data_IF_252451074423
#
_entry.id   IF_252451074423
#
_cell.length_a   1.000
_cell.length_b   1.000
_cell.length_c   1.000
_cell.angle_alpha   90.00
_cell.angle_beta   90.00
_cell.angle_gamma   90.00
#
_symmetry.space_group_name_H-M   'P 1'
#
loop_
_entity.id
_entity.type
_entity.pdbx_description
1 polymer ?
#
# COMPACT_ATOMS: atom_id res chain seq x y z
N UNK A 1 -61.20 -37.63 39.86
CA UNK A 1 -60.92 -38.06 38.50
C UNK A 1 -60.24 -36.65 37.62
N UNK A 2 -59.45 -35.87 37.95
CA UNK A 2 -58.94 -34.73 37.11
C UNK A 2 -57.51 -34.95 36.43
N UNK A 3 -57.77 -35.00 35.38
CA UNK A 3 -56.28 -35.33 34.34
C UNK A 3 -55.67 -34.29 34.16
N UNK A 4 -54.49 -34.54 34.72
CA UNK A 4 -53.16 -33.11 34.54
C UNK A 4 -52.82 -33.25 33.42
N UNK A 5 -52.95 -32.31 32.55
CA UNK A 5 -51.92 -32.28 31.28
C UNK A 5 -50.47 -31.48 31.55
N UNK A 6 -49.53 -32.37 31.38
CA UNK A 6 -48.38 -31.79 31.25
C UNK A 6 -47.98 -31.21 30.00
N UNK A 7 -47.38 -30.14 29.77
CA UNK A 7 -47.39 -29.42 28.25
C UNK A 7 -45.25 -29.55 28.55
N UNK A 8 -44.98 -30.49 27.69
CA UNK A 8 -43.64 -30.44 27.46
C UNK A 8 -43.43 -29.43 26.73
N UNK A 9 -42.15 -28.40 27.34
CA UNK A 9 -42.05 -27.37 26.13
C UNK A 9 -40.75 -27.48 25.82
N UNK A 10 -40.60 -27.76 24.35
CA UNK A 10 -39.47 -27.95 23.99
C UNK A 10 -38.89 -26.91 23.65
N UNK A 11 -37.58 -26.28 24.27
CA UNK A 11 -36.98 -24.73 23.73
C UNK A 11 -35.57 -25.70 22.95
N UNK A 12 -36.01 -25.25 21.42
CA UNK A 12 -35.38 -25.30 20.64
C UNK A 12 -34.10 -23.98 20.56
N UNK A 13 -32.82 -24.11 21.16
CA UNK A 13 -31.65 -23.71 21.19
C UNK A 13 -31.57 -23.54 20.01
N UNK A 14 -31.45 -22.07 19.31
CA UNK A 14 -31.30 -22.28 17.93
C UNK A 14 -29.71 -21.42 18.43
N UNK A 15 -28.20 -22.07 17.95
CA UNK A 15 -27.09 -21.99 17.68
C UNK A 15 -27.01 -21.06 16.74
N UNK A 16 -27.14 -19.66 16.58
CA UNK A 16 -26.79 -19.27 15.51
C UNK A 16 -24.97 -18.94 15.72
N UNK A 17 -24.79 -20.47 14.69
CA UNK A 17 -23.16 -20.36 14.01
C UNK A 17 -23.02 -19.06 13.40
N UNK A 18 -22.39 -17.84 14.32
CA UNK A 18 -22.10 -16.74 13.61
C UNK A 18 -20.83 -17.25 12.93
N UNK A 19 -21.06 -17.10 11.35
CA UNK A 19 -19.72 -17.66 10.68
C UNK A 19 -19.04 -15.84 10.35
N UNK A 20 -18.59 -15.75 11.36
CA UNK A 20 -17.65 -14.87 10.96
C UNK A 20 -16.62 -14.44 9.76
N UNK A 21 -16.82 -14.20 9.11
CA UNK A 21 -15.93 -14.25 7.56
C UNK A 21 -15.04 -13.43 8.34
N UNK A 22 -14.16 -14.23 8.23
CA UNK A 22 -12.91 -13.50 8.40
C UNK A 22 -12.72 -12.75 7.33
N UNK A 23 -12.99 -11.37 7.66
CA UNK A 23 -12.08 -10.10 6.91
C UNK A 23 -10.55 -10.60 6.42
N UNK A 24 -10.81 -10.55 5.39
CA UNK A 24 -9.31 -11.03 4.27
C UNK A 24 -8.76 -10.28 5.11
N UNK A 25 -7.62 -10.48 6.18
CA UNK A 25 -6.98 -9.17 6.33
C UNK A 25 -5.96 -8.63 5.02
N UNK A 26 -6.04 -7.11 5.30
CA UNK A 26 -5.59 -6.07 3.61
C UNK A 26 -4.03 -5.71 3.77
N UNK A 27 -3.05 -6.68 4.57
CA UNK A 27 -1.73 -6.75 4.81
C UNK A 27 -0.96 -8.05 4.07
N UNK A 28 0.27 -7.92 4.35
CA UNK A 28 1.16 -8.55 3.15
C UNK A 28 0.94 -10.04 4.71
N UNK A 29 1.02 -11.58 4.27
CA UNK A 29 0.55 -12.39 4.96
C UNK A 29 1.96 -12.91 4.81
N UNK A 30 2.74 -12.84 5.72
CA UNK A 30 4.42 -13.58 5.94
C UNK A 30 4.85 -14.68 5.97
N UNK A 31 3.96 -15.39 6.70
CA UNK A 31 3.44 -16.73 6.90
C UNK A 31 3.88 -17.71 5.33
N UNK A 32 3.56 -17.04 4.09
CA UNK A 32 3.78 -17.44 3.02
C UNK A 32 5.23 -17.53 2.64
N UNK A 33 6.03 -16.71 3.07
CA UNK A 33 7.17 -16.55 2.80
C UNK A 33 8.39 -17.38 3.75
N UNK A 34 7.82 -17.92 4.74
CA UNK A 34 8.61 -18.47 5.61
C UNK A 34 9.43 -19.79 5.08
N UNK A 35 8.52 -20.59 4.30
CA UNK A 35 8.97 -21.91 3.99
C UNK A 35 10.29 -21.21 3.55
N UNK A 36 10.10 -20.10 2.39
CA UNK A 36 11.14 -19.89 1.14
C UNK A 36 12.51 -19.70 2.10
N UNK A 37 12.18 -18.36 3.52
CA UNK A 37 13.45 -18.45 4.17
C UNK A 37 14.79 -19.26 4.85
N UNK A 38 13.75 -21.00 4.99
CA UNK A 38 14.53 -21.71 5.81
C UNK A 38 15.37 -20.86 6.96
N UNK A 39 13.86 -20.47 7.98
CA UNK A 39 14.51 -19.91 9.11
C UNK A 39 15.09 -20.99 9.80
N UNK A 40 16.37 -20.88 10.58
CA UNK A 40 16.53 -21.15 12.18
C UNK A 40 15.27 -21.00 13.57
N UNK A 41 14.79 -21.97 13.72
CA UNK A 41 14.23 -21.57 14.95
C UNK A 41 14.27 -20.24 15.81
N UNK A 42 15.12 -19.75 16.00
CA UNK A 42 15.82 -18.22 16.92
C UNK A 42 15.54 -17.78 15.84
N UNK A 43 15.64 -17.35 14.12
CA UNK A 43 14.91 -16.91 13.41
C UNK A 43 13.58 -16.43 13.09
N UNK A 44 13.34 -17.82 13.63
CA UNK A 44 11.64 -17.86 13.09
C UNK A 44 11.13 -17.47 14.57
N UNK A 45 11.47 -17.19 15.25
CA UNK A 45 10.87 -16.67 16.64
C UNK A 45 10.93 -15.10 16.79
N UNK A 46 11.96 -14.93 15.89
CA UNK A 46 12.79 -13.35 15.95
C UNK A 46 11.60 -12.77 15.18
N UNK A 47 11.57 -13.61 13.52
CA UNK A 47 10.79 -12.93 12.73
C UNK A 47 9.21 -12.58 13.16
N UNK A 48 8.50 -13.84 13.69
CA UNK A 48 7.20 -13.62 14.14
C UNK A 48 6.94 -12.66 15.10
N UNK A 49 8.09 -11.95 16.07
CA UNK A 49 7.95 -10.73 16.91
C UNK A 49 8.17 -9.62 16.44
N UNK A 50 9.04 -9.34 15.90
CA UNK A 50 8.91 -8.22 14.48
C UNK A 50 7.88 -7.99 13.77
N UNK A 51 6.76 -9.13 13.35
CA UNK A 51 6.04 -8.89 11.77
C UNK A 51 4.78 -8.82 13.30
N UNK A 52 4.70 -9.51 13.84
CA UNK A 52 3.55 -9.29 15.32
C UNK A 52 3.58 -7.41 15.41
N UNK A 53 4.65 -7.16 16.09
CA UNK A 53 5.16 -5.60 16.64
C UNK A 53 4.71 -4.95 14.89
N UNK A 54 5.08 -4.83 14.00
CA UNK A 54 4.90 -4.13 13.07
C UNK A 54 3.04 -4.04 12.87
N UNK A 55 2.13 -5.18 12.84
CA UNK A 55 0.99 -5.34 12.65
C UNK A 55 0.51 -4.68 13.19
N UNK A 56 0.49 -4.88 14.97
CA UNK A 56 0.57 -4.10 16.03
C UNK A 56 0.21 -2.28 15.55
N UNK A 57 1.30 -1.91 15.27
CA UNK A 57 1.61 -0.56 14.82
C UNK A 57 0.62 0.32 13.88
N UNK A 58 0.62 -0.88 12.47
CA UNK A 58 -0.36 -0.65 11.57
C UNK A 58 -2.07 -0.62 11.73
N UNK A 59 -2.27 -1.60 12.68
CA UNK A 59 -3.78 -1.37 13.26
C UNK A 59 -4.41 -0.58 14.23
N UNK A 60 -3.41 0.05 15.12
CA UNK A 60 -3.22 1.25 15.73
C UNK A 60 -3.12 2.63 15.12
N UNK A 61 -2.75 2.64 13.84
CA UNK A 61 -2.20 3.40 12.71
C UNK A 61 -3.76 3.68 12.10
N UNK A 62 -4.65 2.62 11.69
CA UNK A 62 -5.26 2.74 10.70
C UNK A 62 -6.51 3.00 12.21
N UNK A 63 -6.84 2.99 13.48
CA UNK A 63 -7.51 3.16 14.33
C UNK A 63 -7.37 4.39 14.34
N UNK A 64 -6.42 4.69 14.96
CA UNK A 64 -6.80 6.35 15.16
C UNK A 64 -6.85 7.25 13.84
N UNK A 65 -6.82 7.02 12.61
CA UNK A 65 -6.83 7.62 10.79
C UNK A 65 -8.38 7.75 11.30
N UNK A 66 -9.15 6.75 12.02
CA UNK A 66 -10.99 6.75 11.54
C UNK A 66 -11.82 6.93 13.18
N UNK A 67 -10.61 7.34 14.04
CA UNK A 67 -11.49 7.38 15.07
C UNK A 67 -12.49 8.71 15.41
N UNK A 68 -12.06 9.64 15.18
CA UNK A 68 -13.39 10.57 14.56
C UNK A 68 -14.46 10.82 13.69
N UNK A 69 -14.44 9.60 13.50
CA UNK A 69 -15.90 8.90 11.55
C UNK A 69 -14.67 9.78 10.82
N UNK A 70 -14.26 10.67 10.28
CA UNK A 70 -13.21 11.41 9.44
C UNK A 70 -12.75 10.86 8.38
N UNK A 71 -12.73 11.02 6.77
CA UNK A 71 -12.33 10.37 6.32
C UNK A 71 -10.51 10.16 6.12
N UNK A 72 -10.26 8.86 6.33
CA UNK A 72 -8.90 9.05 6.41
C UNK A 72 -7.81 9.53 4.99
N UNK A 73 -7.15 10.40 5.40
CA UNK A 73 -6.22 11.27 4.16
C UNK A 73 -5.32 9.97 3.94
N UNK A 74 -5.62 9.43 2.41
CA UNK A 74 -5.14 8.22 2.38
C UNK A 74 -3.42 8.37 1.45
N UNK A 75 -3.18 9.73 1.17
CA UNK A 75 -1.22 10.08 0.85
C UNK A 75 -0.65 9.61 2.28
N UNK A 76 -1.02 10.35 3.38
CA UNK A 76 -0.61 10.35 4.90
C UNK A 76 -0.82 8.45 5.44
N UNK A 77 -1.77 8.04 4.68
CA UNK A 77 -1.60 6.57 5.31
C UNK A 77 -0.66 5.84 4.88
N UNK A 78 -0.42 6.47 3.29
CA UNK A 78 0.53 5.66 2.45
C UNK A 78 1.96 6.21 2.79
N UNK A 79 2.14 7.31 3.53
CA UNK A 79 3.36 7.82 3.91
C UNK A 79 3.95 7.13 5.25
N UNK A 80 3.22 7.01 6.47
CA UNK A 80 3.13 5.94 7.09
C UNK A 80 3.35 4.92 7.08
N UNK A 81 2.60 4.12 6.20
CA UNK A 81 2.49 2.81 5.78
C UNK A 81 4.18 2.88 5.46
N UNK A 82 4.73 2.84 4.19
CA UNK A 82 5.84 3.49 3.86
C UNK A 82 7.10 3.82 5.21
N UNK A 83 7.33 4.57 5.65
CA UNK A 83 8.17 4.18 7.16
C UNK A 83 7.64 3.45 7.72
N UNK A 84 6.65 2.44 8.37
CA UNK A 84 6.43 1.52 9.36
C UNK A 84 7.57 0.23 8.34
N UNK A 85 7.29 0.27 6.94
CA UNK A 85 7.60 -1.14 5.91
C UNK A 85 9.43 -1.02 5.93
N UNK A 86 9.93 0.16 6.27
CA UNK A 86 11.31 0.88 6.20
C UNK A 86 11.81 0.55 7.99
N UNK A 87 11.43 0.66 8.70
CA UNK A 87 11.79 0.31 9.73
C UNK A 87 11.73 -1.39 10.28
N UNK A 88 10.63 -2.08 9.69
CA UNK A 88 10.12 -3.41 10.00
C UNK A 88 11.51 -3.88 8.85
N UNK A 89 11.87 -3.53 7.71
CA UNK A 89 12.63 -4.03 6.73
C UNK A 89 14.18 -3.77 7.73
N UNK A 90 14.38 -2.73 8.56
CA UNK A 90 16.00 -2.64 9.11
C UNK A 90 16.02 -3.60 10.35
N UNK A 91 14.79 -3.90 11.00
CA UNK A 91 14.79 -4.80 11.94
C UNK A 91 14.70 -6.45 11.63
N UNK A 92 14.54 -6.60 10.15
CA UNK A 92 14.84 -7.74 9.84
C UNK A 92 15.99 -7.88 8.99
N UNK A 93 16.69 -7.24 8.81
CA UNK A 93 17.74 -7.17 8.40
C UNK A 93 19.24 -7.28 9.36
N UNK A 94 18.98 -7.06 11.00
CA UNK A 94 19.41 -7.67 11.65
C UNK A 94 19.55 -9.43 12.33
N UNK A 95 18.33 -9.96 11.65
CA UNK A 95 18.07 -11.38 12.00
C UNK A 95 18.16 -12.06 11.19
N UNK A 96 18.34 -11.38 9.71
CA UNK A 96 17.77 -12.57 7.93
C UNK A 96 19.47 -12.35 7.77
N UNK A 97 19.95 -13.27 7.12
CA UNK A 97 21.46 -13.42 6.32
C UNK A 97 20.99 -12.61 5.22
N UNK A 98 22.17 -12.01 4.15
CA UNK A 98 21.74 -11.75 3.20
C UNK A 98 20.74 -11.99 1.71
N UNK A 99 20.50 -13.30 1.52
CA UNK A 99 20.34 -14.09 1.19
C UNK A 99 19.11 -14.34 1.51
N UNK A 100 18.68 -14.96 2.68
CA UNK A 100 17.41 -14.46 3.36
C UNK A 100 16.67 -13.03 3.10
N UNK A 101 17.67 -11.81 3.12
CA UNK A 101 16.77 -10.84 3.61
C UNK A 101 16.62 -10.29 1.60
N UNK A 102 17.27 -10.78 0.80
CA UNK A 102 17.14 -10.72 -0.60
C UNK A 102 15.23 -10.83 -0.81
N UNK A 103 15.16 -12.37 -0.58
CA UNK A 103 13.93 -12.82 -0.76
C UNK A 103 13.07 -12.30 0.07
N UNK A 104 13.09 -12.10 1.37
CA UNK A 104 11.98 -11.45 1.99
C UNK A 104 11.77 -9.58 1.53
N UNK A 105 12.88 -9.27 0.85
CA UNK A 105 12.63 -7.90 0.26
C UNK A 105 11.40 -7.70 -1.35
N UNK A 106 12.00 -9.14 -2.15
CA UNK A 106 11.94 -9.31 -3.19
C UNK A 106 9.68 -9.58 -2.69
N UNK A 107 9.58 -10.93 -1.91
CA UNK A 107 8.39 -10.48 -1.15
C UNK A 107 7.43 -9.57 -0.67
N UNK A 108 8.12 -9.00 -0.28
CA UNK A 108 7.30 -7.89 0.40
C UNK A 108 7.25 -6.59 -0.71
N UNK A 109 8.25 -6.39 -2.01
CA UNK A 109 8.07 -5.35 -2.79
C UNK A 109 6.65 -5.75 -4.07
N UNK A 110 6.53 -7.41 -3.86
CA UNK A 110 5.54 -8.06 -4.85
C UNK A 110 4.13 -7.80 -4.12
N UNK A 111 4.06 -7.87 -2.41
CA UNK A 111 2.93 -8.29 -2.13
C UNK A 111 2.41 -6.67 -1.34
N UNK A 112 3.31 -5.44 -1.38
CA UNK A 112 3.02 -4.21 -0.67
C UNK A 112 2.22 -3.71 -1.86
N UNK A 113 1.25 -2.81 -1.34
CA UNK A 113 0.60 -2.19 -2.23
C UNK A 113 1.33 -0.32 -2.44
N UNK A 114 1.84 -0.68 -3.99
CA UNK A 114 2.51 0.65 -4.38
C UNK A 114 1.42 1.61 -4.55
N UNK A 115 2.25 2.91 -4.58
CA UNK A 115 1.62 4.40 -4.31
C UNK A 115 1.54 4.46 -5.95
N UNK A 116 0.49 5.07 -5.89
CA UNK A 116 0.66 5.32 -8.05
C UNK A 116 0.71 7.20 -7.86
N UNK A 117 2.04 6.76 -8.02
CA UNK A 117 2.82 7.98 -8.29
C UNK A 117 4.31 7.59 -8.66
N UNK A 118 5.29 8.26 -9.69
CA UNK A 118 6.97 7.94 -9.52
C UNK A 118 7.31 7.63 -8.72
N UNK A 119 8.07 6.28 -8.19
CA UNK A 119 8.25 6.30 -7.00
C UNK A 119 10.13 6.87 -6.68
N UNK A 120 10.72 6.96 -5.48
CA UNK A 120 11.85 7.56 -5.26
C UNK A 120 12.95 7.07 -6.34
N UNK A 121 13.03 6.05 -6.34
CA UNK A 121 14.20 5.67 -7.60
C UNK A 121 13.86 5.96 -8.86
N UNK A 122 12.68 6.43 -9.24
CA UNK A 122 12.69 7.18 -10.60
C UNK A 122 12.44 8.33 -11.07
N UNK A 123 12.09 9.07 -9.50
CA UNK A 123 12.52 10.70 -9.44
C UNK A 123 14.12 10.75 -9.02
N UNK A 124 15.05 9.78 -8.43
CA UNK A 124 16.38 10.05 -8.27
C UNK A 124 16.91 9.98 -9.70
N UNK A 125 16.46 8.80 -10.68
CA UNK A 125 16.94 8.82 -11.89
C UNK A 125 16.48 10.20 -12.92
N UNK A 126 15.39 9.88 -12.97
CA UNK A 126 14.94 11.29 -13.60
C UNK A 126 15.70 13.16 -13.50
N UNK A 127 15.86 13.42 -12.15
CA UNK A 127 16.58 14.40 -11.12
C UNK A 127 18.28 14.61 -12.53
N UNK A 128 19.01 13.05 -11.84
CA UNK A 128 20.12 12.81 -12.93
C UNK A 128 20.59 12.52 -13.87
N UNK A 129 19.56 11.96 -14.68
CA UNK A 129 19.56 11.75 -16.48
C UNK A 129 19.32 13.75 -16.95
N UNK A 130 18.46 14.29 -16.24
CA UNK A 130 18.01 15.38 -17.04
C UNK A 130 18.98 16.51 -16.33
N UNK A 131 20.05 15.97 -15.63
CA UNK A 131 20.68 17.19 -15.11
C UNK A 131 20.15 18.03 -14.34
N UNK A 132 18.83 18.26 -13.95
CA UNK A 132 17.83 19.26 -13.20
C UNK A 132 18.31 20.13 -12.50
N UNK A 133 18.18 21.56 -12.31
CA UNK A 133 18.10 22.80 -11.16
C UNK A 133 17.42 21.94 -10.32
N UNK A 134 17.67 23.00 -9.07
CA UNK A 134 17.08 23.07 -7.79
C UNK A 134 15.97 23.49 -8.00
N UNK A 135 15.33 24.11 -8.90
CA UNK A 135 13.81 24.49 -9.39
C UNK A 135 13.26 23.88 -10.15
N UNK A 136 13.74 22.86 -11.04
CA UNK A 136 12.85 22.00 -11.99
C UNK A 136 12.91 20.55 -11.37
N UNK A 137 13.94 20.53 -10.11
CA UNK A 137 13.58 19.06 -9.40
C UNK A 137 12.99 19.20 -8.52
N UNK A 138 12.10 20.85 -7.87
CA UNK A 138 11.45 21.01 -6.87
C UNK A 138 10.07 20.59 -7.52
N UNK A 139 9.77 21.70 -8.74
CA UNK A 139 8.64 21.39 -9.48
C UNK A 139 8.14 19.93 -9.74
N UNK A 140 9.20 19.10 -9.93
CA UNK A 140 8.91 16.97 -10.08
C UNK A 140 8.88 16.85 -9.32
N UNK A 141 9.09 17.02 -8.12
CA UNK A 141 8.64 16.62 -6.58
C UNK A 141 6.78 17.04 -6.31
N UNK A 142 6.60 18.28 -6.58
CA UNK A 142 5.49 19.15 -6.27
C UNK A 142 4.64 18.58 -7.30
N UNK A 143 4.72 18.15 -8.31
CA UNK A 143 3.80 17.73 -9.68
C UNK A 143 3.37 16.42 -9.19
N UNK A 144 4.96 15.49 -8.97
CA UNK A 144 4.02 14.20 -8.81
C UNK A 144 3.50 13.91 -7.42
N UNK A 145 3.47 15.31 -6.58
CA UNK A 145 2.88 15.35 -5.18
C UNK A 145 1.20 15.37 -5.86
N UNK A 146 1.49 16.25 -6.27
CA UNK A 146 -0.19 16.70 -6.69
C UNK A 146 -1.17 15.52 -7.80
N UNK A 147 -0.13 15.38 -8.17
CA UNK A 147 -0.59 13.82 -8.86
C UNK A 147 -1.44 12.99 -8.03
N UNK A 148 -0.67 12.61 -7.01
CA UNK A 148 -0.77 11.08 -6.21
C UNK A 148 -2.12 12.09 -5.33
N UNK A 149 -2.21 13.22 -4.97
CA UNK A 149 -3.09 13.58 -3.96
C UNK A 149 -4.90 13.57 -4.99
N UNK A 150 -4.57 14.03 -6.04
CA UNK A 150 -5.90 14.73 -6.96
C UNK A 150 -6.11 12.88 -6.96
N UNK A 151 -5.15 12.15 -7.45
CA UNK A 151 -5.85 10.12 -7.95
C UNK A 151 -6.50 10.07 -6.57
N UNK A 152 -6.01 10.52 -5.28
CA UNK A 152 -6.71 9.89 -4.36
C UNK A 152 -7.73 9.62 -3.77
N UNK A 153 -7.71 11.66 -3.95
CA UNK A 153 -9.14 12.14 -3.72
C UNK A 153 -10.28 12.05 -4.44
N UNK A 154 -10.20 11.52 -6.07
CA UNK A 154 -11.01 11.00 -6.77
C UNK A 154 -11.30 9.75 -6.59
N UNK A 155 -10.68 8.41 -5.68
CA UNK A 155 -10.48 6.89 -5.50
C UNK A 155 -12.29 7.18 -5.10
N UNK A 156 -13.11 7.97 -4.35
CA UNK A 156 -14.03 7.28 -4.18
C UNK A 156 -15.30 7.28 -5.95
N UNK A 157 -14.63 8.50 -6.19
CA UNK A 157 -15.68 8.60 -7.87
C UNK A 157 -15.35 7.49 -8.69
N UNK A 158 -14.14 6.53 -8.59
CA UNK A 158 -13.82 5.27 -9.80
C UNK A 158 -13.41 4.12 -8.84
N UNK A 159 -13.39 4.44 -7.99
CA UNK A 159 -13.87 2.59 -6.93
C UNK A 159 -14.38 1.84 -8.01
N UNK A 160 -14.07 0.58 -8.29
CA UNK A 160 -14.84 -0.35 -8.51
C UNK A 160 -14.89 -0.64 -10.13
N UNK A 161 -14.61 0.27 -10.60
CA UNK A 161 -14.56 0.90 -11.79
C UNK A 161 -13.42 1.36 -12.43
N UNK A 162 -12.84 0.13 -13.19
CA UNK A 162 -11.41 -0.05 -13.69
C UNK A 162 -10.92 1.20 -15.12
N UNK A 163 -12.46 0.99 -16.11
CA UNK A 163 -11.97 2.27 -17.13
C UNK A 163 -11.94 3.89 -16.59
N UNK A 164 -12.90 4.12 -15.63
CA UNK A 164 -12.79 5.10 -15.08
C UNK A 164 -11.42 5.90 -14.03
N UNK A 165 -11.17 4.67 -13.55
CA UNK A 165 -9.79 4.53 -12.91
C UNK A 165 -8.52 4.88 -13.89
N UNK A 166 -9.14 4.80 -14.68
CA UNK A 166 -7.86 4.77 -15.95
C UNK A 166 -8.27 6.49 -16.36
N UNK A 167 -8.98 6.72 -16.90
CA UNK A 167 -9.43 7.84 -17.11
C UNK A 167 -9.12 8.99 -15.93
N UNK A 168 -9.09 9.10 -14.90
CA UNK A 168 -8.12 9.99 -13.47
C UNK A 168 -7.22 9.71 -13.49
N UNK A 169 -6.72 8.72 -14.24
CA UNK A 169 -5.38 8.65 -14.17
C UNK A 169 -4.65 9.52 -15.19
N UNK A 170 -4.73 9.12 -16.38
CA UNK A 170 -4.40 9.62 -17.51
C UNK A 170 -4.77 10.97 -17.53
N UNK A 171 -5.82 11.75 -17.09
CA UNK A 171 -5.86 13.25 -16.71
C UNK A 171 -4.69 13.86 -16.23
N UNK A 172 -4.79 13.50 -14.67
CA UNK A 172 -3.73 14.02 -14.15
C UNK A 172 -2.07 13.35 -14.05
N UNK A 173 -2.29 12.52 -14.92
CA UNK A 173 -0.79 12.60 -15.41
C UNK A 173 -0.55 13.17 -16.24
N UNK A 174 -1.71 13.71 -17.17
CA UNK A 174 -1.54 15.06 -18.30
C UNK A 174 -0.99 16.33 -17.66
N UNK A 175 -1.46 16.30 -16.49
CA UNK A 175 -1.70 17.64 -15.60
C UNK A 175 -0.43 17.83 -14.98
N UNK A 176 0.53 16.76 -14.53
CA UNK A 176 1.20 16.57 -14.39
C UNK A 176 2.41 16.74 -14.92
N UNK A 177 2.46 16.16 -16.47
CA UNK A 177 3.32 16.13 -17.63
C UNK A 177 3.43 17.52 -18.19
N UNK A 178 2.32 18.80 -18.12
CA UNK A 178 2.00 19.42 -18.71
C UNK A 178 2.82 20.98 -17.53
N UNK A 179 2.75 20.24 -16.09
CA UNK A 179 3.29 21.33 -15.13
C UNK A 179 5.33 20.96 -15.53
N UNK A 180 5.60 20.36 -15.92
CA UNK A 180 6.99 19.85 -16.02
C UNK A 180 7.21 20.62 -17.27
N UNK A 181 6.30 20.75 -18.58
CA UNK A 181 6.64 21.17 -19.73
C UNK A 181 6.62 22.46 -19.41
N UNK A 182 6.44 23.45 -18.60
CA UNK A 182 6.67 24.40 -18.36
C UNK A 182 8.28 24.84 -17.67
N UNK A 183 8.82 23.88 -16.93
CA UNK A 183 9.94 24.31 -16.76
C UNK A 183 11.25 23.36 -16.75
N UNK A 184 11.15 22.79 -18.11
CA UNK A 184 11.69 21.69 -18.81
C UNK A 184 12.27 22.38 -19.80
N UNK A 185 13.48 22.35 -20.50
CA UNK A 185 14.03 22.71 -21.95
C UNK A 185 13.36 21.14 -22.83
N UNK A 186 13.15 21.87 -24.30
CA UNK A 186 12.20 20.95 -25.32
C UNK A 186 13.33 19.08 -25.22
N UNK A 187 14.48 19.87 -24.87
CA UNK A 187 15.39 18.11 -25.23
C UNK A 187 15.24 17.60 -23.60
N UNK A 188 15.02 18.14 -22.50
CA UNK A 188 14.93 17.68 -21.30
C UNK A 188 13.47 17.21 -21.11
N UNK A 189 12.47 17.73 -21.36
CA UNK A 189 10.97 17.24 -22.08
C UNK A 189 10.88 15.67 -22.39
N UNK A 190 12.04 15.71 -23.59
CA UNK A 190 11.57 14.40 -24.13
C UNK A 190 12.52 13.33 -23.91
N UNK A 191 13.37 13.69 -22.86
CA UNK A 191 14.40 12.59 -22.09
C UNK A 191 12.85 12.16 -21.24
N UNK A 192 12.57 13.41 -20.51
CA UNK A 192 11.37 12.79 -19.36
C UNK A 192 10.52 11.62 -20.17
N UNK A 193 10.17 12.25 -21.16
CA UNK A 193 8.88 11.24 -21.52
C UNK A 193 9.26 9.79 -22.07
N UNK A 194 10.44 9.60 -22.27
CA UNK A 194 10.64 8.27 -22.30
C UNK A 194 10.76 7.67 -21.13
N UNK A 195 11.53 7.92 -20.17
CA UNK A 195 11.67 7.97 -18.59
C UNK A 195 10.83 7.16 -17.91
N UNK A 196 9.57 7.98 -18.50
CA UNK A 196 8.78 7.67 -18.02
C UNK A 196 7.08 6.42 -18.79
N UNK A 197 7.38 6.71 -19.57
CA UNK A 197 6.61 5.54 -21.11
C UNK A 197 6.27 4.50 -20.25
N UNK A 198 6.67 3.82 -19.81
CA UNK A 198 6.43 2.55 -18.99
C UNK A 198 5.20 3.00 -17.67
N UNK A 199 5.02 4.31 -17.37
CA UNK A 199 4.79 4.73 -15.82
C UNK A 199 3.01 4.32 -16.26
N UNK A 200 2.56 4.48 -17.06
CA UNK A 200 0.99 4.31 -17.15
C UNK A 200 -0.05 3.87 -16.34
N UNK A 201 -1.08 3.94 -16.83
CA UNK A 201 -2.33 2.85 -15.56
C UNK A 201 -1.87 1.34 -15.25
N UNK A 202 -1.94 0.54 -14.54
CA UNK A 202 -1.77 -0.41 -14.45
C UNK A 202 -3.02 -0.72 -13.86
N UNK A 203 -3.59 -1.81 -14.02
CA UNK A 203 -5.39 -2.37 -13.72
C UNK A 203 -4.46 -3.54 -12.88
N UNK A 204 -5.26 -3.44 -11.79
CA UNK A 204 -5.07 -4.37 -10.51
C UNK A 204 -5.69 -5.53 -11.64
N UNK A 205 -5.04 -6.79 -11.76
CA UNK A 205 -5.88 -7.82 -11.81
C UNK A 205 -6.52 -8.73 -10.84
#
# INVERSE_FOLDING_TARGET
>A
MKKGLVVLSLAASLLFTSCKKEEKRRGIDYNEIKPELALTSEQEKQFDEIVAKYQKIAEESRAAATADGAKPDRVEMFKKNEERMKLQNAEMSKILTEAQMQKYADFVAKNSRKRPRYDDELLAKIKTELEMTAEQASMLEAANDAFERAYQDAHDFYHGNGELAKEYWEKYDAERKNALKQVLSEEQYEKFEELVKDQGYKSRK
#
